data_IF_990155893637
#
_entry.id   IF_990155893637
#
_cell.length_a   1.000
_cell.length_b   1.000
_cell.length_c   1.000
_cell.angle_alpha   90.00
_cell.angle_beta   90.00
_cell.angle_gamma   90.00
#
_symmetry.space_group_name_H-M   'P 1'
#
loop_
_entity.id
_entity.type
_entity.pdbx_description
1 polymer ?
#
# COMPACT_ATOMS: atom_id res chain seq x y z
N UNK A 1 7.35 20.32 -3.93
CA UNK A 1 5.86 19.77 -4.86
C UNK A 1 6.42 18.30 -5.42
N UNK A 2 7.36 18.15 -5.87
CA UNK A 2 8.33 17.02 -6.09
C UNK A 2 8.00 15.97 -5.61
N UNK A 3 8.32 15.57 -4.34
CA UNK A 3 8.57 14.51 -3.51
C UNK A 3 7.51 13.78 -3.50
N UNK A 4 5.91 14.25 -3.32
CA UNK A 4 5.09 13.36 -2.94
C UNK A 4 4.13 12.79 -4.43
N UNK A 5 4.55 13.94 -5.55
CA UNK A 5 4.30 13.11 -6.99
C UNK A 5 5.28 11.85 -7.00
N UNK A 6 6.45 11.67 -6.98
CA UNK A 6 7.12 10.51 -7.11
C UNK A 6 6.79 9.44 -6.31
N UNK A 7 6.01 9.53 -4.96
CA UNK A 7 5.82 8.56 -3.84
C UNK A 7 4.39 8.06 -4.85
N UNK A 8 3.57 9.13 -5.35
CA UNK A 8 2.12 8.59 -6.04
C UNK A 8 2.29 7.59 -7.11
N UNK A 9 3.73 8.40 -8.41
CA UNK A 9 4.26 7.84 -9.19
C UNK A 9 4.75 6.32 -9.02
N UNK A 10 4.85 5.90 -8.14
CA UNK A 10 5.56 4.87 -7.45
C UNK A 10 3.99 3.65 -6.91
N UNK A 11 3.23 4.36 -6.40
CA UNK A 11 1.97 3.90 -5.64
C UNK A 11 0.88 3.30 -6.80
N UNK A 12 0.92 3.94 -7.97
CA UNK A 12 0.18 3.52 -9.19
C UNK A 12 0.00 2.43 -9.50
N UNK A 13 1.10 1.64 -9.62
CA UNK A 13 0.83 0.59 -9.91
C UNK A 13 0.21 -0.87 -8.72
N UNK A 14 0.24 -0.25 -8.10
CA UNK A 14 0.31 -1.28 -6.48
C UNK A 14 -1.20 -0.89 -6.23
N UNK A 15 -1.82 0.36 -6.59
CA UNK A 15 -3.43 0.25 -6.18
C UNK A 15 -4.20 -0.28 -6.69
N UNK A 16 -4.30 -0.48 -7.98
CA UNK A 16 -4.81 -1.67 -8.27
C UNK A 16 -5.12 -3.14 -7.87
N UNK A 17 -3.97 -3.23 -7.17
CA UNK A 17 -4.07 -4.70 -6.14
C UNK A 17 -4.42 -4.27 -5.12
N UNK A 18 -4.34 -3.17 -4.41
CA UNK A 18 -4.40 -3.18 -3.09
C UNK A 18 -6.38 -3.13 -3.33
N UNK A 19 -6.92 -2.25 -4.25
CA UNK A 19 -8.26 -2.52 -4.41
C UNK A 19 -8.69 -4.09 -4.44
N UNK A 20 -8.30 -4.65 -5.33
CA UNK A 20 -8.49 -6.39 -5.82
C UNK A 20 -8.60 -7.09 -3.90
N UNK A 21 -7.46 -6.84 -3.67
CA UNK A 21 -7.26 -7.28 -2.10
C UNK A 21 -8.21 -7.03 -0.97
N UNK A 22 -8.35 -5.83 -1.28
CA UNK A 22 -9.93 -4.67 -0.14
C UNK A 22 -11.15 -5.64 -0.54
N UNK A 23 -11.66 -5.57 -1.74
CA UNK A 23 -12.81 -6.55 -2.19
C UNK A 23 -12.27 -7.84 -1.76
N UNK A 24 -11.86 -8.73 -1.96
CA UNK A 24 -11.66 -10.02 -1.51
C UNK A 24 -11.21 -10.34 0.24
N UNK A 25 -11.08 -9.13 1.19
CA UNK A 25 -11.08 -9.22 2.77
C UNK A 25 -12.40 -9.13 2.78
N UNK A 26 -12.81 -8.05 2.05
CA UNK A 26 -14.10 -8.09 2.50
C UNK A 26 -15.15 -9.13 2.87
N UNK A 27 -14.77 -9.85 1.48
CA UNK A 27 -15.94 -10.94 1.26
C UNK A 27 -15.34 -11.74 2.60
N UNK A 28 -14.27 -12.81 3.07
CA UNK A 28 -13.88 -13.61 4.00
C UNK A 28 -13.89 -13.21 5.01
N UNK A 29 -14.18 -11.79 5.19
CA UNK A 29 -13.96 -11.36 6.89
C UNK A 29 -13.97 -9.71 6.56
N UNK A 30 -15.21 -9.23 7.32
CA UNK A 30 -15.37 -7.55 7.26
C UNK A 30 -14.98 -6.97 8.35
N UNK A 31 -14.39 -7.72 8.98
CA UNK A 31 -13.41 -6.95 10.62
C UNK A 31 -12.47 -6.59 10.47
N UNK A 32 -12.21 -5.37 10.36
CA UNK A 32 -11.09 -4.39 10.46
C UNK A 32 -9.58 -4.91 11.01
N UNK A 33 -9.46 -5.25 11.98
CA UNK A 33 -8.27 -5.97 12.68
C UNK A 33 -7.35 -6.88 11.75
N UNK A 34 -8.19 -7.98 11.27
CA UNK A 34 -7.33 -9.19 10.18
C UNK A 34 -7.52 -8.65 9.28
N UNK A 35 -7.92 -7.51 8.58
CA UNK A 35 -8.07 -6.89 7.34
C UNK A 35 -6.82 -5.56 7.38
N UNK A 36 -6.42 -4.97 8.41
CA UNK A 36 -5.45 -4.28 8.35
C UNK A 36 -4.07 -4.66 8.80
N UNK A 37 -4.14 -6.37 9.26
CA UNK A 37 -2.47 -7.28 9.63
C UNK A 37 -2.11 -7.44 8.28
N UNK A 38 -3.15 -8.21 7.37
CA UNK A 38 -2.91 -8.61 6.16
C UNK A 38 -2.13 -7.47 5.41
N UNK A 39 -2.95 -6.65 5.25
CA UNK A 39 -2.12 -5.12 4.46
C UNK A 39 -0.80 -5.19 5.12
N UNK A 40 -0.92 -4.93 6.34
CA UNK A 40 0.70 -4.96 7.17
C UNK A 40 1.75 -6.10 6.12
N UNK A 41 1.47 -7.36 6.05
CA UNK A 41 2.06 -8.05 5.92
C UNK A 41 2.02 -8.30 4.73
N UNK A 42 1.40 -7.93 3.44
CA UNK A 42 1.11 -7.53 2.68
C UNK A 42 2.36 -6.72 1.54
N UNK A 43 2.56 -4.86 2.51
CA UNK A 43 3.60 -4.19 2.48
C UNK A 43 4.94 -4.70 3.04
N UNK A 44 5.14 -5.34 4.18
CA UNK A 44 6.24 -6.19 4.31
C UNK A 44 7.03 -6.75 3.21
N UNK A 45 5.78 -7.90 2.61
CA UNK A 45 6.21 -8.83 1.77
C UNK A 45 6.72 -7.80 0.35
N UNK A 46 5.92 -6.76 0.05
CA UNK A 46 6.16 -5.54 -1.30
C UNK A 46 7.74 -5.14 -0.95
N UNK A 47 8.29 -4.94 0.41
CA UNK A 47 8.88 -4.42 0.49
C UNK A 47 10.57 -5.05 0.57
N UNK A 48 9.66 -6.58 0.71
CA UNK A 48 11.33 -7.81 0.99
C UNK A 48 11.23 -8.26 -0.23
N UNK A 49 10.67 -8.44 -1.66
CA UNK A 49 10.76 -8.22 -2.87
C UNK A 49 10.84 -7.55 -3.60
N UNK A 50 10.83 -6.03 -3.70
CA UNK A 50 11.17 -4.87 -4.26
C UNK A 50 12.55 -4.98 -3.77
N UNK A 51 13.07 -4.82 -2.29
CA UNK A 51 14.76 -5.20 -2.08
C UNK A 51 15.46 -5.98 -2.66
N UNK A 52 15.02 -7.33 -3.07
CA UNK A 52 15.69 -8.00 -3.07
C UNK A 52 16.00 -8.43 -4.82
N UNK A 53 14.57 -7.84 -5.29
CA UNK A 53 14.24 -7.90 -7.18
C UNK A 53 14.75 -6.90 -8.00
N UNK A 54 15.16 -7.24 -9.27
CA UNK A 54 15.73 -6.15 -10.08
C UNK A 54 14.94 -5.01 -9.86
N UNK A 55 14.02 -4.25 -9.36
CA UNK A 55 13.12 -3.06 -9.09
C UNK A 55 13.94 -2.16 -7.78
N UNK A 56 14.95 -2.84 -7.07
CA UNK A 56 16.03 -2.16 -6.20
C UNK A 56 16.43 -1.24 -6.41
N UNK A 57 16.89 -0.86 -7.95
CA UNK A 57 17.31 0.06 -8.57
C UNK A 57 16.22 1.48 -8.67
N UNK A 58 14.95 1.19 -8.69
CA UNK A 58 13.90 1.88 -8.21
C UNK A 58 14.29 2.59 -6.92
N UNK A 59 14.35 1.86 -5.90
CA UNK A 59 14.34 2.00 -4.47
C UNK A 59 15.54 2.78 -4.16
N UNK A 60 16.98 2.46 -5.05
CA UNK A 60 18.09 3.68 -4.96
C UNK A 60 17.78 4.65 -5.51
N UNK A 61 16.96 5.17 -6.54
CA UNK A 61 16.66 6.37 -7.77
C UNK A 61 16.11 7.04 -6.47
N UNK A 62 15.07 6.80 -5.70
CA UNK A 62 14.09 7.18 -5.10
C UNK A 62 14.89 7.67 -3.40
N UNK A 63 15.92 6.83 -2.83
CA UNK A 63 16.78 6.77 -2.18
C UNK A 63 17.90 8.24 -2.40
N UNK A 64 18.30 8.11 -3.37
CA UNK A 64 19.19 9.42 -3.92
C UNK A 64 18.32 10.65 -4.32
N UNK A 65 16.71 10.65 -4.17
CA UNK A 65 16.07 11.38 -4.57
C UNK A 65 16.03 11.97 -2.97
N UNK A 66 16.42 12.03 -1.80
CA UNK A 66 16.75 11.87 -0.25
C UNK A 66 15.35 11.41 -0.07
N UNK A 67 14.31 10.20 -0.48
CA UNK A 67 13.12 9.38 0.12
C UNK A 67 13.57 8.06 1.01
N UNK A 68 13.72 8.13 1.74
CA UNK A 68 14.36 6.68 2.71
C UNK A 68 13.00 5.81 2.14
N UNK A 69 14.06 4.65 1.94
CA UNK A 69 12.60 3.50 0.90
C UNK A 69 11.77 3.18 2.38
N UNK A 70 12.13 3.41 3.82
CA UNK A 70 10.90 2.94 4.87
C UNK A 70 9.70 3.79 4.52
N UNK A 71 10.36 5.31 4.52
CA UNK A 71 9.09 6.41 4.38
C UNK A 71 8.34 6.14 3.29
N UNK A 72 9.03 5.86 1.85
CA UNK A 72 7.92 4.79 0.65
C UNK A 72 6.90 4.54 1.49
N UNK A 73 7.00 2.78 1.89
CA UNK A 73 6.74 1.86 2.28
C UNK A 73 5.10 2.38 3.17
N UNK A 74 6.13 3.05 4.43
CA UNK A 74 4.98 3.82 5.05
C UNK A 74 3.84 5.07 4.99
N UNK A 75 4.23 5.53 3.45
CA UNK A 75 3.36 6.27 3.34
C UNK A 75 2.10 5.51 2.16
N UNK A 76 2.72 4.31 1.87
CA UNK A 76 1.76 3.38 1.11
C UNK A 76 0.84 2.93 1.67
N UNK A 77 1.16 2.73 3.11
CA UNK A 77 0.14 1.74 3.78
C UNK A 77 -0.65 2.79 4.46
N UNK A 78 -0.13 4.00 5.12
CA UNK A 78 -0.68 5.09 5.48
C UNK A 78 -1.77 4.92 4.34
N UNK A 79 -1.90 5.46 2.86
CA UNK A 79 -2.68 5.55 1.64
C UNK A 79 -3.93 4.35 1.37
N UNK A 80 -2.84 3.05 2.14
CA UNK A 80 -4.18 2.13 1.23
C UNK A 80 -4.90 1.32 2.93
N UNK A 81 -4.23 1.71 3.85
CA UNK A 81 -5.38 2.07 5.35
C UNK A 81 -7.05 3.08 5.38
N UNK A 82 -6.45 4.49 4.48
CA UNK A 82 -7.29 5.24 4.16
C UNK A 82 -8.11 4.52 3.30
N UNK A 83 -8.09 4.31 2.72
CA UNK A 83 -8.87 3.97 1.08
C UNK A 83 -9.70 2.60 2.28
N UNK A 84 -8.79 1.60 2.81
CA UNK A 84 -9.85 0.12 3.19
C UNK A 84 -10.60 1.16 4.51
N UNK A 85 -10.52 2.12 5.07
CA UNK A 85 -11.75 2.80 5.87
C UNK A 85 -12.65 3.25 5.47
N UNK A 86 -12.61 3.90 4.44
CA UNK A 86 -13.45 4.47 3.85
C UNK A 86 -14.03 3.91 2.58
N UNK A 87 -13.86 2.40 2.13
CA UNK A 87 -14.28 1.01 2.00
C UNK A 87 -15.40 0.67 2.66
N UNK A 88 -14.77 0.04 3.64
CA UNK A 88 -15.55 -0.65 4.65
C UNK A 88 -16.56 0.59 5.24
N UNK A 89 -16.40 1.83 5.27
CA UNK A 89 -17.38 2.73 5.66
C UNK A 89 -18.96 2.29 4.45
N UNK A 90 -18.24 2.80 2.99
CA UNK A 90 -19.20 2.61 2.40
C UNK A 90 -19.93 1.71 2.29
N UNK A 91 -19.16 0.03 2.60
CA UNK A 91 -19.75 -1.17 2.64
C UNK A 91 -20.87 -1.25 3.93
N UNK A 92 -20.53 -0.54 4.65
CA UNK A 92 -21.85 -0.93 6.04
C UNK A 92 -22.71 0.01 5.78
N UNK A 93 -22.69 1.06 4.82
CA UNK A 93 -24.35 1.71 4.87
C UNK A 93 -24.96 1.04 3.63
N UNK A 94 -24.56 0.08 2.70
CA UNK A 94 -25.49 -1.18 2.42
C UNK A 94 -25.88 -2.33 2.98
N UNK A 95 -24.81 -2.70 3.67
CA UNK A 95 -25.04 -3.68 4.45
C UNK A 95 -26.02 -3.23 5.88
#
# INVERSE_FOLDING_TARGET
>A
MQRFGAILLFYKPYVFWSFIINIVLTFISPQLVPAILTKLFLIILLWFIVKESHEKRKLVFYNNLGINSLRLFSMLFIIDVCIMVVFLSFIKVFI
#
